data_IF_659189911976
#
_entry.id   IF_659189911976
#
_cell.length_a   1.000
_cell.length_b   1.000
_cell.length_c   1.000
_cell.angle_alpha   90.00
_cell.angle_beta   90.00
_cell.angle_gamma   90.00
#
_symmetry.space_group_name_H-M   'P 1'
#
loop_
_entity.id
_entity.type
_entity.pdbx_description
1 polymer ?
#
# COMPACT_ATOMS: atom_id res chain seq x y z
N UNK A 1 -7.93 -25.42 -18.18
CA UNK A 1 -9.07 -24.35 -18.36
C UNK A 1 -9.31 -24.51 -16.71
N UNK A 2 -9.26 -23.50 -16.11
CA UNK A 2 -9.44 -22.18 -16.17
C UNK A 2 -8.18 -21.45 -15.55
N UNK A 3 -7.17 -20.49 -15.96
CA UNK A 3 -6.44 -19.90 -14.50
C UNK A 3 -6.94 -18.31 -14.87
N UNK A 4 -7.89 -18.34 -14.26
CA UNK A 4 -8.33 -16.89 -14.50
C UNK A 4 -7.42 -16.09 -12.43
N UNK A 5 -6.97 -15.41 -13.00
CA UNK A 5 -6.18 -14.67 -11.37
C UNK A 5 -7.67 -14.56 -10.83
N UNK A 6 -8.35 -14.39 -9.69
CA UNK A 6 -8.90 -13.85 -9.17
C UNK A 6 -8.68 -12.84 -8.48
N UNK A 7 -9.39 -11.95 -9.05
CA UNK A 7 -9.40 -10.20 -8.89
C UNK A 7 -10.24 -10.10 -7.68
N UNK A 8 -10.05 -9.30 -6.21
CA UNK A 8 -10.88 -9.24 -5.30
C UNK A 8 -11.35 -7.63 -5.37
N UNK A 9 -12.82 -7.45 -5.81
CA UNK A 9 -13.25 -5.59 -5.55
C UNK A 9 -12.19 -4.89 -4.69
N UNK A 10 -12.02 -3.72 -5.13
CA UNK A 10 -11.43 -2.69 -4.51
C UNK A 10 -12.38 -1.71 -3.87
N UNK A 11 -11.80 -0.73 -3.01
CA UNK A 11 -12.71 0.04 -2.50
C UNK A 11 -11.83 1.47 -2.62
N UNK A 12 -11.75 2.37 -3.84
CA UNK A 12 -10.97 3.64 -3.89
C UNK A 12 -10.90 4.30 -2.53
N UNK A 13 -11.99 4.17 -2.11
CA UNK A 13 -12.64 5.80 -0.67
C UNK A 13 -11.99 5.01 0.40
N UNK A 14 -11.52 3.42 0.32
CA UNK A 14 -10.51 3.31 1.25
C UNK A 14 -9.15 3.27 1.36
N UNK A 15 -8.78 3.22 0.62
CA UNK A 15 -7.29 3.77 -0.08
C UNK A 15 -7.06 5.19 0.30
N UNK A 16 -7.86 6.38 -0.38
CA UNK A 16 -7.75 7.50 -0.33
C UNK A 16 -7.75 8.07 1.28
N UNK A 17 -8.56 7.39 1.89
CA UNK A 17 -8.54 7.21 3.15
C UNK A 17 -7.60 7.19 4.40
N UNK A 18 -7.17 6.18 3.51
CA UNK A 18 -5.28 5.59 4.48
C UNK A 18 -4.66 6.42 3.83
N UNK A 19 -3.97 7.24 2.68
CA UNK A 19 -3.48 8.21 2.39
C UNK A 19 -3.05 9.54 3.27
N UNK A 20 -4.80 9.72 3.32
CA UNK A 20 -5.51 11.00 4.02
C UNK A 20 -5.12 10.55 5.31
N UNK A 21 -5.36 9.35 6.24
CA UNK A 21 -4.64 9.19 7.41
C UNK A 21 -3.10 9.73 7.71
N UNK A 22 -2.45 9.07 6.63
CA UNK A 22 -0.99 8.91 6.77
C UNK A 22 -0.44 10.72 6.72
N UNK A 23 -1.51 11.80 6.20
CA UNK A 23 -0.85 13.11 6.43
C UNK A 23 -0.53 13.01 4.79
N UNK A 24 -0.56 12.26 3.56
CA UNK A 24 0.20 12.18 2.49
C UNK A 24 1.47 11.95 2.80
N UNK A 25 2.04 11.89 3.60
CA UNK A 25 3.02 11.16 4.11
C UNK A 25 3.51 9.75 3.88
N UNK A 26 4.59 9.50 3.33
CA UNK A 26 4.94 7.66 3.47
C UNK A 26 5.19 6.86 5.00
N UNK A 27 4.96 6.21 4.88
CA UNK A 27 4.53 5.13 6.23
C UNK A 27 6.24 4.56 6.54
N UNK A 28 6.96 4.03 5.62
CA UNK A 28 8.16 4.06 5.96
C UNK A 28 9.38 4.89 6.25
N UNK A 29 9.32 6.50 5.77
CA UNK A 29 10.14 7.20 6.07
C UNK A 29 9.30 8.51 5.77
N UNK A 30 9.10 9.12 6.59
CA UNK A 30 7.90 10.32 6.30
C UNK A 30 8.69 11.66 5.84
N UNK A 31 10.06 11.94 5.43
CA UNK A 31 11.01 12.94 5.05
C UNK A 31 10.53 12.69 3.15
N UNK A 32 10.32 11.27 3.07
CA UNK A 32 9.98 11.01 1.58
C UNK A 32 8.90 12.19 1.25
N UNK A 33 9.83 12.94 0.06
CA UNK A 33 9.04 13.73 -1.02
C UNK A 33 8.77 13.05 -2.18
N UNK A 34 8.07 13.52 -2.90
CA UNK A 34 7.17 13.58 -3.95
C UNK A 34 7.20 14.72 -4.83
N UNK A 35 6.17 14.53 -6.15
CA UNK A 35 5.54 15.57 -6.57
C UNK A 35 4.26 15.53 -6.09
N UNK A 36 4.22 17.07 -6.60
CA UNK A 36 2.69 17.82 -5.55
C UNK A 36 1.62 16.96 -6.74
N UNK A 37 0.53 15.99 -6.49
CA UNK A 37 -0.59 15.98 -7.23
C UNK A 37 -1.42 16.74 -7.43
N UNK A 38 -2.19 17.14 -8.54
CA UNK A 38 -2.80 18.08 -8.62
C UNK A 38 -4.36 18.00 -8.10
N UNK A 39 -4.33 16.60 -7.99
CA UNK A 39 -5.92 15.75 -7.00
C UNK A 39 -6.29 16.08 -6.07
N UNK A 40 -4.89 15.94 -4.98
CA UNK A 40 -4.86 16.30 -3.53
C UNK A 40 -4.20 17.94 -3.48
N UNK A 41 -3.59 18.16 -3.84
CA UNK A 41 -2.20 19.32 -4.14
C UNK A 41 -1.78 19.25 -2.80
N UNK A 42 -1.05 18.16 -2.24
CA UNK A 42 -0.41 17.64 -1.69
C UNK A 42 0.66 16.62 -2.17
N UNK A 43 1.74 15.93 -1.40
CA UNK A 43 2.30 15.30 -1.51
C UNK A 43 1.70 13.89 -2.21
N UNK A 44 2.55 13.32 -3.50
CA UNK A 44 1.72 11.99 -3.86
C UNK A 44 2.31 10.80 -3.55
N UNK A 45 1.15 10.06 -2.91
CA UNK A 45 1.37 8.78 -2.49
C UNK A 45 0.92 7.87 -2.92
N UNK A 46 1.18 6.44 -2.71
CA UNK A 46 0.47 4.89 -3.38
C UNK A 46 -0.10 4.10 -2.31
N UNK A 47 -1.16 4.15 -2.81
CA UNK A 47 -1.78 2.64 -1.62
C UNK A 47 -1.18 1.49 -2.00
N UNK A 48 -1.02 0.72 -0.88
CA UNK A 48 -0.41 -0.82 -1.01
C UNK A 48 -1.16 -1.82 0.28
N UNK A 49 -1.70 -2.59 -0.22
CA UNK A 49 -2.16 -3.70 0.86
C UNK A 49 -0.88 -4.42 1.69
N UNK A 50 -1.03 -4.64 2.82
CA UNK A 50 0.13 -5.22 3.53
C UNK A 50 0.21 -6.71 3.31
N UNK A 51 -1.29 -6.90 3.39
CA UNK A 51 -1.50 -8.57 3.75
C UNK A 51 -2.12 -8.60 2.05
N UNK A 52 -1.43 -8.83 0.97
CA UNK A 52 -2.68 -9.03 -0.32
C UNK A 52 -3.31 -9.76 -0.80
N UNK A 53 -4.49 -9.02 -1.08
CA UNK A 53 -6.26 -9.39 -1.45
C UNK A 53 -6.08 -10.71 -2.27
N UNK A 54 -5.13 -11.03 -2.95
CA UNK A 54 -4.82 -12.69 -3.17
C UNK A 54 -5.08 -13.64 -2.58
N UNK A 55 -4.44 -13.08 -0.81
CA UNK A 55 -5.07 -13.74 0.73
C UNK A 55 -6.17 -14.01 0.95
N UNK A 56 -7.54 -13.31 0.02
CA UNK A 56 -8.49 -13.15 0.79
C UNK A 56 -9.61 -14.00 1.21
N UNK A 57 -9.02 -15.66 0.32
CA UNK A 57 -9.60 -17.06 0.84
C UNK A 57 -9.36 -17.20 1.89
N UNK A 58 -8.01 -17.13 2.93
CA UNK A 58 -7.24 -17.20 3.73
C UNK A 58 -8.04 -16.43 5.32
N UNK A 59 -9.14 -15.15 4.63
CA UNK A 59 -9.45 -14.37 5.86
C UNK A 59 -11.00 -14.22 6.04
N UNK A 60 -11.67 -14.86 6.64
CA UNK A 60 -13.21 -14.34 7.06
C UNK A 60 -13.67 -13.21 6.53
N UNK A 61 -12.87 -11.85 7.19
CA UNK A 61 -13.10 -10.64 7.20
C UNK A 61 -12.54 -10.08 5.80
N UNK A 62 -12.85 -9.58 5.22
CA UNK A 62 -12.34 -8.41 4.04
C UNK A 62 -11.15 -7.88 4.63
N UNK A 63 -9.72 -8.50 3.66
CA UNK A 63 -8.74 -7.59 3.56
C UNK A 63 -8.25 -6.03 3.03
N UNK A 64 -9.80 -5.51 1.96
CA UNK A 64 -9.80 -4.43 1.78
C UNK A 64 -10.57 -3.52 2.60
N UNK A 65 -9.64 -3.31 3.70
CA UNK A 65 -9.79 -2.69 5.03
C UNK A 65 -8.66 -1.18 4.83
N UNK A 66 -9.13 -0.17 5.63
CA UNK A 66 -8.27 0.78 5.64
C UNK A 66 -6.83 0.48 6.78
N UNK A 67 -7.08 -0.38 7.64
CA UNK A 67 -5.97 -0.31 8.53
C UNK A 67 -5.11 -1.95 7.97
N UNK A 68 -5.45 -2.51 6.42
CA UNK A 68 -4.25 -3.17 6.05
C UNK A 68 -4.09 -2.45 4.80
N UNK A 69 -3.82 -1.21 4.40
CA UNK A 69 -3.80 -0.34 3.25
C UNK A 69 -3.16 0.66 4.25
N UNK A 70 -1.79 0.86 3.28
CA UNK A 70 -0.72 1.81 3.63
C UNK A 70 -0.39 2.77 2.46
N UNK A 71 -0.16 3.82 3.05
CA UNK A 71 0.05 4.99 2.23
C UNK A 71 2.29 5.23 2.23
N UNK A 72 2.44 4.85 1.07
CA UNK A 72 3.95 4.73 0.46
C UNK A 72 4.38 5.50 -0.81
N UNK A 73 5.88 5.77 -0.38
CA UNK A 73 6.01 6.77 -1.81
C UNK A 73 6.64 5.77 -2.90
N UNK A 74 6.57 5.80 -4.07
CA UNK A 74 6.45 5.33 -5.13
C UNK A 74 7.69 4.24 -5.64
N UNK A 75 8.75 5.41 -4.61
CA UNK A 75 9.98 4.03 -4.61
C UNK A 75 9.92 3.04 -3.26
N UNK A 76 9.62 3.53 -2.28
CA UNK A 76 8.92 2.52 -1.98
C UNK A 76 7.91 1.29 -1.72
N UNK A 77 6.75 1.39 -2.78
CA UNK A 77 6.22 0.89 -3.56
C UNK A 77 7.14 -0.33 -4.18
N UNK A 78 7.82 -0.20 -5.32
CA UNK A 78 8.52 -0.95 -6.36
C UNK A 78 9.50 -1.04 -5.30
N UNK A 79 10.74 -1.36 -4.57
CA UNK A 79 11.17 -1.63 -3.46
C UNK A 79 10.48 -3.08 -3.04
N UNK A 80 9.58 -2.60 -2.23
CA UNK A 80 8.27 -3.78 -1.83
C UNK A 80 8.35 -5.31 -2.68
N UNK A 81 7.91 -4.44 -4.25
CA UNK A 81 7.50 -5.57 -5.11
C UNK A 81 8.34 -6.30 -5.68
N UNK A 82 9.75 -5.56 -6.23
CA UNK A 82 11.25 -5.58 -6.81
C UNK A 82 12.51 -5.46 -6.31
N UNK A 83 12.40 -5.16 -5.42
CA UNK A 83 13.59 -4.94 -4.46
C UNK A 83 14.05 -6.51 -3.99
N UNK A 84 15.61 -6.42 -3.96
CA UNK A 84 15.86 -7.53 -3.64
C UNK A 84 15.33 -7.96 -2.01
N UNK A 85 15.95 -9.28 -1.79
CA UNK A 85 14.60 -10.07 -0.59
C UNK A 85 15.15 -9.21 1.02
N UNK A 86 16.40 -9.02 0.97
CA UNK A 86 17.24 -7.87 2.10
C UNK A 86 16.43 -6.93 2.24
N UNK A 87 16.28 -6.17 1.35
CA UNK A 87 15.96 -4.70 1.31
C UNK A 87 14.21 -4.44 1.22
N UNK A 88 13.59 -5.71 0.46
CA UNK A 88 12.02 -5.70 1.29
C UNK A 88 11.62 -5.82 2.49
N UNK A 89 12.33 -7.03 3.02
CA UNK A 89 12.47 -7.38 4.47
C UNK A 89 12.29 -6.39 5.83
N UNK A 90 13.41 -5.26 5.07
CA UNK A 90 13.68 -4.06 6.22
C UNK A 90 12.84 -3.21 6.00
N UNK A 91 11.70 -3.07 5.18
CA UNK A 91 11.29 -2.26 4.68
C UNK A 91 9.81 -2.68 5.03
N UNK A 92 9.54 -3.91 5.27
CA UNK A 92 8.21 -4.30 5.30
C UNK A 92 8.04 -4.50 7.19
N UNK A 93 9.39 -4.82 7.78
CA UNK A 93 9.56 -4.67 9.60
C UNK A 93 9.09 -3.69 9.98
N UNK A 94 9.16 -2.68 9.02
CA UNK A 94 9.23 -1.16 9.53
C UNK A 94 7.82 -0.99 9.04
N UNK A 95 7.04 -1.40 8.79
CA UNK A 95 5.34 -1.29 8.63
C UNK A 95 4.84 -2.20 9.62
N UNK A 96 5.09 -2.95 10.10
CA UNK A 96 4.45 -4.29 11.03
C UNK A 96 4.40 -3.99 12.69
N UNK A 97 5.53 -2.96 12.82
CA UNK A 97 5.83 -2.56 14.20
C UNK A 97 4.63 -1.58 14.98
#
# INVERSE_FOLDING_TARGET
MESGREVWPRDPKKAKQAIKQAEFKCEIDDTHETFVSEASRKNYMEAHHLIPLRMQHDFENSLDVVGNIVSICPNCHRLIHYGRDKDKKKVLELLFE
#
